data_IF_763078861334
#
_entry.id   IF_763078861334
#
_cell.length_a   1.000
_cell.length_b   1.000
_cell.length_c   1.000
_cell.angle_alpha   90.00
_cell.angle_beta   90.00
_cell.angle_gamma   90.00
#
_symmetry.space_group_name_H-M   'P 1'
#
loop_
_entity.id
_entity.type
_entity.pdbx_description
1 polymer ?
#
# COMPACT_ATOMS: atom_id res chain seq x y z
N UNK A 1 4.56 7.62 -0.31
CA UNK A 1 5.96 7.89 -1.08
C UNK A 1 6.39 8.48 0.04
N UNK A 2 7.63 8.37 0.15
CA UNK A 2 8.18 10.16 1.43
C UNK A 2 8.66 11.46 0.82
N UNK A 3 7.85 12.52 1.85
CA UNK A 3 7.99 13.75 1.33
C UNK A 3 9.70 14.49 1.14
N UNK A 4 10.32 14.49 -0.09
CA UNK A 4 11.80 14.86 -0.10
C UNK A 4 12.03 16.39 0.99
N UNK A 5 11.02 17.32 1.32
CA UNK A 5 11.23 18.22 1.77
C UNK A 5 11.78 17.91 3.31
N UNK A 6 11.04 16.76 3.93
CA UNK A 6 11.04 16.65 4.76
C UNK A 6 12.48 15.68 5.20
N UNK A 7 12.95 14.86 4.06
CA UNK A 7 13.95 14.52 3.71
C UNK A 7 15.78 15.29 3.59
N UNK A 8 15.28 16.47 3.39
CA UNK A 8 16.09 17.52 2.82
C UNK A 8 16.34 18.77 4.18
N UNK A 9 15.14 18.53 5.20
CA UNK A 9 15.09 18.93 6.85
C UNK A 9 15.72 18.44 7.37
N UNK A 10 16.20 17.37 7.28
CA UNK A 10 16.54 16.52 8.33
C UNK A 10 16.80 15.11 7.64
N UNK A 11 17.64 14.80 6.84
CA UNK A 11 18.21 13.82 6.31
C UNK A 11 18.95 12.61 7.29
N UNK A 12 19.88 12.95 8.23
CA UNK A 12 19.93 12.03 9.71
C UNK A 12 18.76 11.56 10.21
N UNK A 13 17.90 12.10 10.57
CA UNK A 13 16.26 11.34 11.33
C UNK A 13 15.97 10.90 10.38
N UNK A 14 15.28 10.69 8.81
CA UNK A 14 15.67 9.86 7.97
C UNK A 14 16.07 8.42 8.15
N UNK A 15 17.50 8.98 7.87
CA UNK A 15 18.53 7.43 7.82
C UNK A 15 18.17 6.65 9.24
N UNK A 16 18.09 7.31 10.25
CA UNK A 16 17.95 6.64 12.05
C UNK A 16 16.50 6.53 11.89
N UNK A 17 15.40 6.43 12.15
CA UNK A 17 14.18 5.80 11.44
C UNK A 17 14.42 4.64 10.35
N UNK A 18 15.17 4.56 9.46
CA UNK A 18 15.26 3.32 8.87
C UNK A 18 16.02 2.48 8.85
N UNK A 19 17.03 3.01 9.60
CA UNK A 19 18.00 2.33 10.75
C UNK A 19 17.51 1.06 11.61
N UNK A 20 16.35 1.37 12.32
CA UNK A 20 15.32 0.72 12.78
C UNK A 20 14.44 -0.04 12.12
N UNK A 21 14.48 -0.05 10.94
CA UNK A 21 13.23 -1.07 10.24
C UNK A 21 14.89 -2.05 9.91
N UNK A 22 16.57 -1.90 10.06
CA UNK A 22 17.16 -2.90 9.57
C UNK A 22 17.63 -2.13 8.09
N UNK A 23 17.29 -1.25 7.86
CA UNK A 23 17.46 -0.67 6.72
C UNK A 23 19.23 0.31 6.96
N UNK A 24 19.77 0.46 5.41
CA UNK A 24 20.89 1.47 5.14
C UNK A 24 20.33 2.39 5.25
N UNK A 25 21.07 3.58 4.82
CA UNK A 25 20.96 5.02 4.95
C UNK A 25 21.05 5.19 3.72
N UNK A 26 19.98 5.84 3.30
CA UNK A 26 20.00 6.19 1.17
C UNK A 26 19.36 7.68 1.52
N UNK A 27 20.14 9.05 2.39
CA UNK A 27 19.56 10.06 2.14
C UNK A 27 20.27 10.73 1.30
N UNK A 28 21.76 10.60 1.43
CA UNK A 28 22.58 11.29 0.62
C UNK A 28 22.66 10.94 -1.10
N UNK A 29 21.75 9.87 -1.70
CA UNK A 29 21.95 9.17 -2.58
C UNK A 29 20.43 10.06 -2.97
N UNK A 30 19.48 10.16 -2.38
CA UNK A 30 17.97 10.59 -2.78
C UNK A 30 18.40 12.24 -2.92
N UNK A 31 19.06 12.76 -1.92
CA UNK A 31 19.13 14.11 -2.02
C UNK A 31 20.25 14.54 -3.11
N UNK A 32 21.31 13.75 -3.58
CA UNK A 32 21.83 13.76 -4.69
C UNK A 32 21.02 14.02 -6.08
N UNK A 33 20.14 13.20 -6.26
CA UNK A 33 19.27 13.03 -7.23
C UNK A 33 18.61 14.48 -7.58
N UNK A 34 17.56 14.48 -5.97
CA UNK A 34 17.57 16.01 -5.69
C UNK A 34 17.63 16.97 -6.30
N UNK A 35 19.20 17.21 -6.10
CA UNK A 35 20.17 18.38 -6.30
C UNK A 35 20.31 18.52 -8.03
N UNK A 36 20.45 17.27 -8.58
CA UNK A 36 20.80 17.25 -9.89
C UNK A 36 19.24 17.71 -11.10
N UNK A 37 18.46 16.98 -10.28
CA UNK A 37 16.97 17.43 -10.91
C UNK A 37 16.60 18.93 -10.98
N UNK A 38 17.07 19.52 -9.67
CA UNK A 38 16.77 20.81 -9.49
C UNK A 38 17.46 21.98 -10.30
N UNK A 39 18.86 21.52 -9.83
CA UNK A 39 19.64 22.21 -11.02
C UNK A 39 18.93 22.20 -12.39
N UNK A 40 18.92 21.13 -13.20
CA UNK A 40 18.19 21.01 -14.61
C UNK A 40 17.33 21.96 -14.71
N UNK A 41 15.97 21.98 -13.24
CA UNK A 41 14.75 22.84 -13.69
C UNK A 41 15.79 24.55 -13.47
N UNK A 42 16.34 25.09 -12.82
CA UNK A 42 16.62 26.29 -12.52
C UNK A 42 17.68 26.52 -13.67
N UNK A 43 18.42 25.72 -14.92
CA UNK A 43 19.09 25.85 -15.97
C UNK A 43 18.11 26.21 -16.80
N UNK A 44 17.03 25.45 -16.90
CA UNK A 44 16.19 25.69 -17.72
C UNK A 44 14.96 27.31 -17.64
N UNK A 45 14.97 27.21 -16.48
CA UNK A 45 14.25 28.21 -15.94
C UNK A 45 15.25 29.53 -16.39
N UNK A 46 16.05 29.70 -16.21
CA UNK A 46 17.33 30.59 -16.30
C UNK A 46 17.24 30.64 -17.98
N UNK A 47 17.17 30.06 -18.99
CA UNK A 47 17.35 29.99 -20.60
C UNK A 47 15.98 30.13 -20.78
N UNK A 48 15.03 30.05 -20.35
CA UNK A 48 13.92 30.37 -20.33
C UNK A 48 13.78 31.70 -20.03
N UNK A 49 14.24 32.53 -19.38
CA UNK A 49 14.30 34.06 -19.19
C UNK A 49 14.58 34.61 -20.27
N UNK A 50 16.12 33.65 -20.63
CA UNK A 50 16.77 34.61 -21.57
C UNK A 50 16.07 34.83 -23.09
N UNK A 51 15.59 33.31 -23.52
CA UNK A 51 14.41 33.51 -24.32
C UNK A 51 13.31 34.21 -24.36
N UNK A 52 13.01 34.73 -23.36
CA UNK A 52 11.84 35.72 -22.77
C UNK A 52 12.63 37.04 -23.27
N UNK A 53 13.39 37.36 -22.87
CA UNK A 53 14.12 38.28 -23.09
C UNK A 53 14.83 39.34 -24.73
N UNK A 54 15.19 37.97 -24.76
CA UNK A 54 16.02 38.23 -26.39
C UNK A 54 14.46 38.49 -26.96
N UNK A 55 13.61 37.59 -27.51
CA UNK A 55 12.24 37.93 -27.84
C UNK A 55 11.63 39.12 -28.33
N UNK A 56 12.22 39.73 -26.65
CA UNK A 56 11.50 41.28 -26.80
C UNK A 56 12.46 41.89 -27.65
N UNK A 57 13.74 41.72 -27.38
CA UNK A 57 14.55 43.05 -28.51
C UNK A 57 14.45 41.91 -29.70
N UNK A 58 13.74 41.06 -30.17
CA UNK A 58 14.28 40.62 -31.53
C UNK A 58 12.62 41.80 -32.23
N UNK A 59 11.96 42.14 -31.72
CA UNK A 59 11.31 42.71 -32.40
C UNK A 59 11.46 44.32 -32.51
N UNK A 60 12.18 44.69 -31.59
CA UNK A 60 13.15 45.94 -31.40
C UNK A 60 14.30 46.14 -32.64
N UNK A 61 15.10 45.27 -32.98
CA UNK A 61 15.99 45.24 -34.35
C UNK A 61 15.23 45.60 -35.14
N UNK A 62 14.17 44.37 -35.69
CA UNK A 62 13.76 44.46 -36.46
C UNK A 62 12.96 45.75 -37.05
N UNK A 63 12.08 46.19 -35.83
CA UNK A 63 11.67 47.92 -36.25
C UNK A 63 12.25 48.78 -36.53
N UNK A 64 14.05 48.50 -36.13
CA UNK A 64 15.24 49.61 -36.30
C UNK A 64 15.94 49.14 -37.60
N UNK A 65 15.37 48.39 -38.32
CA UNK A 65 16.07 47.42 -40.00
C UNK A 65 17.44 46.97 -39.20
N UNK A 66 17.99 46.52 -37.94
CA UNK A 66 19.19 45.99 -37.67
C UNK A 66 19.39 44.42 -37.64
N UNK A 67 19.33 44.17 -39.12
CA UNK A 67 18.97 42.63 -39.89
C UNK A 67 20.58 41.72 -38.58
N UNK A 68 21.63 42.58 -38.76
CA UNK A 68 22.67 41.60 -38.10
C UNK A 68 22.60 41.16 -36.51
N UNK A 69 21.65 42.13 -35.46
CA UNK A 69 21.35 41.91 -34.78
C UNK A 69 19.72 40.92 -34.44
N UNK A 70 18.70 41.13 -35.71
CA UNK A 70 18.11 40.14 -35.30
C UNK A 70 18.46 38.98 -35.70
N UNK A 71 19.43 38.29 -36.79
CA UNK A 71 19.76 36.96 -37.07
C UNK A 71 20.59 36.76 -35.72
N UNK A 72 21.04 37.73 -35.09
CA UNK A 72 22.15 36.82 -33.81
C UNK A 72 20.80 36.68 -32.59
N UNK A 73 19.55 37.71 -32.54
CA UNK A 73 18.75 37.28 -31.27
C UNK A 73 18.27 35.89 -31.69
N UNK A 74 17.57 35.90 -33.39
CA UNK A 74 17.36 34.71 -33.36
C UNK A 74 17.62 33.37 -33.10
N UNK A 75 19.12 33.72 -33.28
CA UNK A 75 20.31 32.30 -33.30
C UNK A 75 19.90 31.94 -31.90
N UNK A 76 20.13 32.64 -31.04
CA UNK A 76 19.98 32.70 -29.80
C UNK A 76 18.30 32.27 -28.74
N UNK A 77 17.59 32.60 -29.36
CA UNK A 77 16.46 32.07 -29.04
C UNK A 77 16.17 30.78 -29.40
N UNK A 78 17.18 30.65 -30.64
CA UNK A 78 16.73 28.98 -31.18
C UNK A 78 17.78 27.81 -30.31
N UNK A 79 18.90 28.07 -30.17
CA UNK A 79 19.87 27.83 -29.04
C UNK A 79 19.22 27.41 -27.81
N UNK A 80 18.19 28.83 -26.99
CA UNK A 80 17.82 28.74 -25.92
C UNK A 80 17.14 27.73 -26.20
N UNK A 81 15.87 27.92 -26.73
CA UNK A 81 15.18 26.57 -26.89
C UNK A 81 15.55 25.37 -27.28
N UNK A 82 16.31 24.64 -27.45
CA UNK A 82 17.08 23.80 -27.46
C UNK A 82 17.41 23.50 -25.72
N UNK A 83 17.90 24.00 -25.23
CA UNK A 83 18.96 23.96 -24.57
C UNK A 83 17.43 23.59 -23.45
N UNK A 84 16.18 24.35 -22.97
CA UNK A 84 14.94 24.10 -22.41
C UNK A 84 14.91 22.86 -22.30
N UNK A 85 14.60 22.50 -24.06
CA UNK A 85 14.03 20.97 -24.24
C UNK A 85 14.99 19.75 -23.64
N UNK A 86 16.13 20.21 -23.87
CA UNK A 86 16.93 19.45 -23.30
C UNK A 86 17.26 19.19 -21.62
N UNK A 87 17.30 19.96 -20.81
CA UNK A 87 17.61 20.42 -19.44
C UNK A 87 15.47 19.95 -19.04
N UNK A 88 14.84 20.36 -19.45
CA UNK A 88 13.54 19.30 -19.36
C UNK A 88 13.20 17.77 -19.30
N UNK A 89 13.83 17.68 -20.40
CA UNK A 89 13.73 16.09 -20.44
C UNK A 89 14.40 15.47 -19.56
N UNK A 90 16.00 15.77 -19.30
CA UNK A 90 16.67 15.85 -17.99
C UNK A 90 16.38 15.17 -16.56
N UNK A 91 15.76 17.09 -16.77
CA UNK A 91 14.81 17.02 -15.13
C UNK A 91 13.61 15.62 -14.92
N UNK A 92 12.80 15.73 -16.61
CA UNK A 92 11.92 14.01 -15.88
C UNK A 92 12.57 13.50 -15.98
N UNK A 93 13.94 12.76 -16.57
CA UNK A 93 14.35 11.18 -16.72
C UNK A 93 14.64 11.45 -14.84
N UNK A 94 15.43 12.65 -14.04
CA UNK A 94 15.67 12.71 -12.87
C UNK A 94 14.63 12.22 -11.73
N UNK A 95 13.75 12.76 -12.42
CA UNK A 95 11.96 13.16 -11.34
C UNK A 95 11.88 11.53 -11.61
N UNK A 96 11.83 10.93 -12.58
CA UNK A 96 11.19 9.77 -12.25
C UNK A 96 12.32 8.63 -12.11
N UNK A 97 13.36 8.25 -11.67
CA UNK A 97 14.34 8.16 -10.84
C UNK A 97 14.61 8.28 -9.49
N UNK A 98 14.59 9.56 -9.03
CA UNK A 98 14.00 9.58 -7.81
C UNK A 98 12.63 9.24 -7.32
N UNK A 99 11.65 9.04 -8.11
CA UNK A 99 10.20 8.44 -7.32
C UNK A 99 10.69 6.78 -7.46
N UNK A 100 11.35 6.50 -8.00
CA UNK A 100 11.75 5.09 -8.33
C UNK A 100 12.23 4.39 -6.94
N UNK A 101 13.34 5.33 -6.80
CA UNK A 101 14.15 5.17 -4.92
C UNK A 101 12.99 5.52 -4.12
N UNK A 102 12.01 6.39 -4.27
CA UNK A 102 11.65 6.47 -3.02
C UNK A 102 9.81 5.81 -3.12
N UNK A 103 9.56 4.93 -4.12
CA UNK A 103 8.95 4.15 -4.10
C UNK A 103 9.49 3.21 -3.08
N UNK A 104 10.82 2.77 -3.64
CA UNK A 104 10.97 1.33 -2.89
C UNK A 104 11.74 1.36 -1.63
N UNK A 105 11.23 2.77 -0.70
CA UNK A 105 11.88 2.54 0.34
C UNK A 105 10.77 2.18 1.64
N UNK A 106 10.81 1.50 2.72
CA UNK A 106 9.88 1.51 3.76
C UNK A 106 9.77 2.64 4.37
N UNK A 107 8.18 2.24 4.95
CA UNK A 107 7.29 4.11 5.70
C UNK A 107 8.30 3.93 6.88
N UNK A 108 8.94 4.95 7.59
CA UNK A 108 9.19 5.33 8.76
C UNK A 108 8.29 5.21 10.18
N UNK A 109 8.88 4.23 10.51
CA UNK A 109 8.25 3.97 12.19
C UNK A 109 7.86 5.22 12.65
N UNK A 110 6.69 5.13 13.59
CA UNK A 110 6.30 6.01 14.95
C UNK A 110 7.53 5.60 16.06
N UNK A 111 7.87 7.23 16.77
CA UNK A 111 9.01 6.79 17.50
C UNK A 111 8.53 5.80 18.81
N UNK A 112 7.58 5.41 19.35
CA UNK A 112 6.50 4.42 20.37
C UNK A 112 6.52 3.15 19.62
N UNK A 113 6.63 3.08 18.31
CA UNK A 113 6.71 1.69 17.60
C UNK A 113 8.02 0.93 18.21
N UNK A 114 7.60 -0.69 18.52
CA UNK A 114 8.19 -1.18 19.11
C UNK A 114 10.00 -1.90 18.10
N UNK A 115 10.87 -1.57 19.10
CA UNK A 115 11.97 -2.00 18.28
C UNK A 115 11.92 -3.77 18.34
N UNK A 116 12.63 -4.35 17.07
CA UNK A 116 12.59 -5.90 17.12
C UNK A 116 12.91 -6.00 15.64
N UNK A 117 13.34 -7.25 15.61
CA UNK A 117 14.19 -7.72 14.21
C UNK A 117 12.83 -8.79 13.76
N UNK A 118 12.19 -9.23 14.16
CA UNK A 118 10.87 -10.29 13.91
C UNK A 118 9.88 -10.23 14.60
N UNK A 119 9.01 -11.45 14.06
CA UNK A 119 7.88 -11.99 14.68
C UNK A 119 7.99 -11.71 16.45
N UNK A 120 8.83 -12.74 16.88
CA UNK A 120 9.21 -12.73 18.45
C UNK A 120 9.47 -11.56 19.26
N UNK A 121 9.35 -10.43 18.68
CA UNK A 121 9.66 -9.11 19.35
C UNK A 121 8.36 -8.06 19.51
N UNK A 122 7.03 -8.58 18.37
CA UNK A 122 5.88 -7.90 18.93
C UNK A 122 5.21 -8.37 20.32
N UNK A 123 4.71 -6.67 20.22
CA UNK A 123 4.17 -6.80 21.90
C UNK A 123 2.57 -6.99 21.90
N UNK A 124 2.44 -8.08 22.69
CA UNK A 124 1.19 -7.99 23.38
C UNK A 124 0.35 -6.98 23.90
N UNK A 125 -0.96 -6.42 23.14
CA UNK A 125 -1.08 -5.35 23.72
C UNK A 125 -2.86 -5.35 23.81
N UNK A 126 -3.03 -6.53 24.08
CA UNK A 126 -4.46 -7.03 24.21
C UNK A 126 -4.69 -8.38 24.12
N UNK A 127 -5.75 -8.78 24.95
CA UNK A 127 -6.45 -10.54 24.78
C UNK A 127 -7.74 -10.91 25.35
N UNK A 128 -8.71 -11.46 24.73
CA UNK A 128 -9.76 -11.75 25.11
C UNK A 128 -9.82 -12.51 24.86
N UNK A 129 -10.89 -13.15 25.70
CA UNK A 129 -11.17 -14.92 25.73
C UNK A 129 -10.57 -15.35 26.51
N UNK A 130 -10.85 -16.78 26.71
CA UNK A 130 -10.27 -18.18 27.32
C UNK A 130 -10.20 -19.01 26.28
N UNK A 131 -8.94 -19.26 26.07
CA UNK A 131 -9.01 -20.57 25.07
C UNK A 131 -9.31 -21.99 26.22
N UNK A 132 -10.11 -22.88 25.35
CA UNK A 132 -11.06 -24.05 25.73
C UNK A 132 -9.61 -24.67 25.66
N UNK A 133 -9.81 -25.74 26.73
CA UNK A 133 -9.21 -27.01 27.44
C UNK A 133 -10.11 -27.97 26.98
N UNK A 134 -9.64 -29.23 26.19
CA UNK A 134 -9.90 -30.02 25.69
C UNK A 134 -9.51 -31.59 26.58
N UNK A 135 -10.37 -31.94 26.67
CA UNK A 135 -9.53 -33.95 27.69
C UNK A 135 -9.34 -34.74 26.57
N UNK A 136 -9.44 -33.93 24.93
CA UNK A 136 -9.10 -34.81 23.89
C UNK A 136 -8.29 -33.88 22.92
N UNK A 137 -7.06 -34.62 22.18
CA UNK A 137 -6.28 -33.61 20.86
C UNK A 137 -7.23 -33.24 19.96
N UNK A 138 -7.59 -31.80 20.09
CA UNK A 138 -8.13 -31.36 18.70
C UNK A 138 -7.83 -30.98 17.68
N UNK A 139 -8.60 -31.57 16.48
CA UNK A 139 -8.04 -31.82 15.54
C UNK A 139 -8.02 -30.11 14.63
N UNK A 140 -7.51 -30.11 13.19
CA UNK A 140 -7.35 -28.87 12.43
C UNK A 140 -8.75 -28.80 11.81
N UNK A 141 -8.91 -27.57 10.96
CA UNK A 141 -10.14 -27.59 10.53
C UNK A 141 -10.48 -28.26 9.39
N UNK A 142 -9.21 -28.97 8.82
CA UNK A 142 -9.94 -29.50 7.39
C UNK A 142 -10.63 -31.17 7.79
N UNK A 143 -9.87 -31.54 9.41
CA UNK A 143 -9.76 -32.62 9.63
C UNK A 143 -11.41 -33.24 10.30
N UNK A 144 -11.90 -32.36 10.39
CA UNK A 144 -13.26 -31.98 11.77
C UNK A 144 -14.03 -32.77 10.46
N UNK A 145 -14.77 -34.17 10.98
CA UNK A 145 -16.49 -34.82 10.38
C UNK A 145 -17.16 -33.62 9.94
N UNK A 146 -17.09 -32.69 10.42
CA UNK A 146 -18.56 -31.48 10.08
C UNK A 146 -17.91 -30.91 8.75
N UNK A 147 -16.40 -30.22 8.24
CA UNK A 147 -15.86 -30.60 7.55
C UNK A 147 -15.58 -30.75 6.64
N UNK A 148 -15.44 -32.18 6.25
CA UNK A 148 -15.00 -33.44 5.40
C UNK A 148 -16.14 -33.00 4.30
N UNK A 149 -17.65 -33.15 4.32
CA UNK A 149 -18.46 -32.81 2.87
C UNK A 149 -18.37 -31.35 2.78
N UNK A 150 -17.85 -30.61 3.27
CA UNK A 150 -18.10 -29.01 2.83
C UNK A 150 -16.79 -28.34 2.23
N UNK A 151 -15.40 -29.27 2.41
CA UNK A 151 -13.68 -28.62 2.04
C UNK A 151 -13.35 -29.25 0.84
N UNK A 152 -13.41 -29.57 -0.34
CA UNK A 152 -13.06 -30.26 -1.39
C UNK A 152 -11.61 -29.59 -1.83
N UNK A 153 -10.70 -30.06 -1.27
CA UNK A 153 -9.24 -29.59 -1.99
C UNK A 153 -9.22 -30.39 -3.35
N UNK A 154 -9.59 -31.57 -3.70
CA UNK A 154 -9.36 -32.59 -4.58
C UNK A 154 -9.41 -32.44 -5.62
N UNK A 155 -10.83 -31.79 -5.93
CA UNK A 155 -11.52 -31.18 -6.83
C UNK A 155 -11.03 -29.97 -7.19
N UNK A 156 -10.45 -29.23 -6.50
CA UNK A 156 -10.10 -28.22 -6.60
C UNK A 156 -8.63 -28.06 -7.34
N UNK A 157 -7.77 -28.73 -6.63
CA UNK A 157 -6.91 -28.97 -7.04
C UNK A 157 -6.49 -29.97 -8.57
N UNK A 158 -7.41 -30.22 -8.85
CA UNK A 158 -7.74 -30.52 -10.57
C UNK A 158 -8.20 -29.04 -11.38
N UNK A 159 -8.84 -28.49 -10.44
CA UNK A 159 -9.40 -27.23 -11.50
C UNK A 159 -8.37 -26.11 -11.13
N UNK A 160 -7.66 -26.21 -10.33
CA UNK A 160 -6.94 -25.18 -10.37
C UNK A 160 -5.36 -25.06 -9.74
N UNK A 161 -5.15 -26.16 -9.53
CA UNK A 161 -4.02 -26.52 -8.14
C UNK A 161 -3.80 -26.61 -7.20
N UNK A 162 -2.80 -26.86 -6.18
CA UNK A 162 -2.59 -26.33 -5.14
C UNK A 162 -3.30 -24.87 -4.15
N UNK A 163 -3.53 -24.88 -3.24
CA UNK A 163 -3.80 -23.42 -2.80
C UNK A 163 -5.12 -22.92 -2.81
N UNK A 164 -6.44 -24.29 -3.73
CA UNK A 164 -7.43 -24.13 -3.92
C UNK A 164 -8.47 -24.73 -2.55
N UNK A 165 -9.73 -24.40 -2.93
CA UNK A 165 -10.24 -24.98 -2.15
C UNK A 165 -11.96 -24.89 -2.50
N UNK A 166 -12.95 -25.59 -2.60
CA UNK A 166 -13.73 -25.93 -3.53
C UNK A 166 -15.09 -26.11 -1.79
N UNK A 167 -15.83 -24.67 -1.55
CA UNK A 167 -16.58 -25.32 -0.47
C UNK A 167 -18.16 -24.96 -0.77
N UNK A 168 -18.99 -26.22 -0.27
CA UNK A 168 -19.92 -26.97 -0.41
C UNK A 168 -21.14 -26.88 0.94
N UNK A 169 -22.31 -27.12 0.57
CA UNK A 169 -23.73 -27.02 1.62
C UNK A 169 -23.05 -26.11 2.79
N UNK A 170 -23.25 -26.68 4.21
CA UNK A 170 -23.14 -25.46 5.38
C UNK A 170 -21.79 -24.84 5.09
N UNK A 171 -20.92 -25.27 4.92
CA UNK A 171 -19.40 -24.57 4.97
C UNK A 171 -19.69 -23.67 3.81
N UNK A 172 -20.47 -23.38 2.86
CA UNK A 172 -20.01 -22.86 1.33
C UNK A 172 -21.06 -21.79 2.53
N UNK A 173 -22.33 -22.12 2.87
CA UNK A 173 -23.35 -20.91 3.33
C UNK A 173 -22.61 -20.27 4.76
N UNK A 174 -22.01 -21.01 5.75
CA UNK A 174 -21.21 -20.44 6.95
C UNK A 174 -20.15 -19.16 6.64
N UNK A 175 -19.48 -19.70 5.42
CA UNK A 175 -18.70 -18.45 4.84
C UNK A 175 -19.55 -16.73 3.97
N UNK A 176 -20.59 -17.10 3.60
CA UNK A 176 -21.00 -16.16 2.85
C UNK A 176 -22.03 -16.01 3.81
N UNK A 177 -22.56 -16.01 5.75
CA UNK A 177 -23.05 -15.91 6.37
C UNK A 177 -22.12 -15.21 7.47
N UNK A 178 -20.43 -15.19 7.78
CA UNK A 178 -20.07 -14.86 8.38
C UNK A 178 -19.44 -13.38 7.08
N UNK A 179 -19.16 -13.63 6.22
CA UNK A 179 -18.61 -12.11 5.76
C UNK A 179 -19.59 -11.15 5.62
N UNK A 180 -21.39 -11.74 5.41
CA UNK A 180 -22.31 -11.20 5.46
C UNK A 180 -22.44 -10.05 6.68
N UNK A 181 -22.26 -11.06 7.80
CA UNK A 181 -21.85 -10.59 9.12
C UNK A 181 -21.54 -9.22 9.79
N UNK A 182 -19.70 -9.63 8.97
CA UNK A 182 -18.86 -8.71 9.10
C UNK A 182 -19.10 -7.07 8.50
N UNK A 183 -20.06 -7.54 7.49
CA UNK A 183 -20.24 -6.46 6.45
C UNK A 183 -21.50 -5.51 7.65
N UNK A 184 -22.59 -5.83 7.38
CA UNK A 184 -23.87 -5.89 8.50
C UNK A 184 -23.57 -4.91 9.61
N UNK A 185 -21.98 -5.61 10.34
CA UNK A 185 -21.78 -4.90 11.61
C UNK A 185 -20.93 -3.77 11.28
N UNK A 186 -20.01 -3.86 10.71
CA UNK A 186 -19.75 -3.06 9.60
C UNK A 186 -20.01 -1.13 9.22
N UNK A 187 -20.95 -1.94 8.69
CA UNK A 187 -22.13 -0.68 7.93
C UNK A 187 -23.03 -0.34 9.06
N UNK A 188 -23.68 -1.26 9.88
CA UNK A 188 -25.10 -0.60 10.83
C UNK A 188 -24.48 -0.05 11.75
N UNK A 189 -23.24 -0.38 13.05
CA UNK A 189 -22.67 -0.29 13.89
C UNK A 189 -20.93 0.87 13.65
N UNK A 190 -20.55 0.36 13.15
CA UNK A 190 -19.28 0.93 12.80
C UNK A 190 -18.74 2.32 12.29
N UNK A 191 -20.07 2.72 11.54
CA UNK A 191 -20.29 3.48 10.54
C UNK A 191 -19.44 3.74 9.64
N UNK A 192 -19.40 2.77 8.89
CA UNK A 192 -18.50 2.67 7.84
C UNK A 192 -19.36 2.48 6.46
N UNK A 193 -19.23 3.18 4.92
CA UNK A 193 -19.79 3.13 4.05
C UNK A 193 -19.57 1.91 3.42
N UNK A 194 -20.30 0.74 3.06
CA UNK A 194 -20.33 -0.31 2.22
C UNK A 194 -20.19 0.18 0.71
N UNK A 195 -19.09 -0.44 0.18
CA UNK A 195 -18.72 0.45 -1.44
C UNK A 195 -17.85 -1.34 -1.79
N UNK A 196 -18.46 -1.37 -3.45
CA UNK A 196 -18.59 -2.36 -4.46
C UNK A 196 -17.56 -2.36 -5.17
N UNK A 197 -16.15 -2.75 -5.10
CA UNK A 197 -15.23 -2.34 -5.88
C UNK A 197 -14.43 -3.26 -6.96
N UNK A 198 -13.90 -2.69 -8.05
CA UNK A 198 -13.82 -3.98 -9.05
C UNK A 198 -12.24 -4.69 -8.54
N UNK A 199 -12.38 -6.05 -8.89
CA UNK A 199 -11.31 -6.77 -8.04
C UNK A 199 -9.81 -6.75 -9.38
N UNK A 200 -10.21 -6.06 -10.86
CA UNK A 200 -9.11 -5.54 -11.77
C UNK A 200 -8.63 -4.83 -11.67
N UNK A 201 -7.62 -3.53 -11.61
CA UNK A 201 -7.07 -2.46 -11.55
C UNK A 201 -6.03 -2.74 -12.58
N UNK A 202 -5.87 -1.03 -12.85
CA UNK A 202 -4.40 -0.73 -13.00
C UNK A 202 -3.23 -0.47 -12.47
N UNK A 203 -2.17 -0.84 -12.84
CA UNK A 203 -0.53 -0.14 -12.56
C UNK A 203 -0.69 0.83 -11.24
N UNK A 204 -1.45 1.74 -12.06
CA UNK A 204 -1.75 3.13 -11.08
C UNK A 204 -2.28 3.12 -9.84
N UNK A 205 -3.05 2.52 -9.54
CA UNK A 205 -3.71 1.42 -7.82
C UNK A 205 -3.14 0.43 -7.36
N UNK A 206 -2.33 -0.07 -7.69
CA UNK A 206 -1.10 -1.23 -7.63
C UNK A 206 -0.55 -0.15 -6.87
N UNK A 207 0.28 0.94 -7.62
CA UNK A 207 1.32 1.37 -6.97
C UNK A 207 0.85 2.42 -5.91
N UNK A 208 -0.78 3.25 -5.83
CA UNK A 208 -0.86 3.71 -5.12
C UNK A 208 -0.79 3.17 -3.78
N UNK A 209 -0.91 1.74 -3.68
CA UNK A 209 -1.11 1.71 -2.29
C UNK A 209 0.23 0.71 -2.12
N UNK A 210 1.30 1.32 -2.48
CA UNK A 210 2.82 0.45 -2.53
C UNK A 210 3.28 -1.35 -2.95
N UNK A 211 1.79 -1.81 -3.64
CA UNK A 211 1.67 -3.15 -3.87
C UNK A 211 2.65 -3.26 -4.76
N UNK A 212 2.85 -2.64 -5.87
CA UNK A 212 3.95 -2.39 -6.65
C UNK A 212 5.07 -1.32 -6.84
N UNK A 213 6.08 -1.15 -7.21
CA UNK A 213 6.69 -2.56 -7.69
C UNK A 213 7.36 -3.87 -6.62
N UNK A 214 7.13 -3.58 -5.47
CA UNK A 214 7.69 -4.29 -4.29
C UNK A 214 7.10 -5.64 -4.77
N UNK A 215 5.96 -5.95 -4.62
CA UNK A 215 5.24 -7.13 -4.64
C UNK A 215 4.56 -7.88 -5.71
N UNK A 216 5.15 -7.29 -6.65
CA UNK A 216 4.59 -7.79 -8.20
C UNK A 216 4.35 -9.08 -8.77
N UNK A 217 5.93 -10.17 -8.37
CA UNK A 217 5.96 -11.44 -7.81
C UNK A 217 4.80 -12.35 -6.99
N UNK A 218 4.68 -11.64 -5.85
CA UNK A 218 2.94 -12.00 -5.06
C UNK A 218 1.61 -11.98 -5.55
N UNK A 219 1.50 -10.51 -7.13
CA UNK A 219 0.48 -10.59 -7.54
C UNK A 219 0.15 -11.27 -9.17
N UNK A 220 -1.03 -11.14 -9.26
CA UNK A 220 -1.31 -12.36 -10.39
C UNK A 220 -1.71 -11.39 -11.45
N UNK A 221 -0.98 -10.79 -12.87
CA UNK A 221 -1.51 -10.06 -13.78
C UNK A 221 -2.29 -10.58 -15.09
N UNK A 222 -3.06 -9.42 -15.18
CA UNK A 222 -3.72 -10.93 -16.54
C UNK A 222 -2.35 -10.44 -18.08
N UNK A 223 -2.90 -10.77 -19.21
CA UNK A 223 -2.25 -10.45 -20.12
C UNK A 223 -2.25 -9.87 -20.85
N UNK A 224 -3.20 -8.89 -20.52
CA UNK A 224 -4.12 -7.36 -21.22
C UNK A 224 -3.12 -6.75 -20.15
N UNK A 225 -2.44 -6.64 -19.45
CA UNK A 225 -1.59 -5.40 -18.30
C UNK A 225 -2.71 -5.58 -17.04
N UNK A 226 -3.81 -6.03 -16.73
CA UNK A 226 -4.76 -6.06 -15.40
C UNK A 226 -4.02 -6.49 -14.14
N UNK A 227 -4.13 -6.22 -12.80
CA UNK A 227 -4.04 -6.89 -11.92
C UNK A 227 -5.12 -7.25 -11.64
N UNK A 228 -5.10 -8.86 -10.93
CA UNK A 228 -6.16 -8.95 -9.43
C UNK A 228 -5.54 -8.33 -8.22
N UNK A 229 -6.70 -7.84 -7.35
CA UNK A 229 -6.42 -7.09 -6.17
C UNK A 229 -5.83 -8.05 -5.59
N UNK A 230 -4.93 -8.19 -4.18
CA UNK A 230 -4.42 -8.81 -3.15
C UNK A 230 -5.21 -8.56 -2.05
N UNK A 231 -5.74 -7.61 -1.93
CA UNK A 231 -6.55 -7.20 -0.91
C UNK A 231 -7.56 -5.52 -1.69
N UNK A 232 -8.53 -5.48 -1.32
CA UNK A 232 -9.88 -4.46 -1.31
C UNK A 232 -9.31 -2.57 -0.86
N UNK A 233 -8.42 -2.90 0.21
CA UNK A 233 -7.67 -1.92 0.15
C UNK A 233 -6.94 -1.29 -0.67
N UNK A 234 -6.65 -1.91 -2.08
CA UNK A 234 -5.55 -1.36 -3.56
C UNK A 234 -7.11 -0.78 -3.90
N UNK A 235 -8.11 -0.59 -4.13
CA UNK A 235 -9.39 -0.13 -4.81
C UNK A 235 -10.13 1.09 -3.56
N UNK A 236 -10.14 0.81 -2.33
CA UNK A 236 -10.87 1.69 -1.57
C UNK A 236 -10.07 2.71 -0.92
N UNK A 237 -8.30 2.63 -1.00
CA UNK A 237 -7.85 3.73 -1.03
C UNK A 237 -7.76 4.94 -2.27
N UNK A 238 -7.49 4.13 -3.27
CA UNK A 238 -7.78 4.53 -4.48
C UNK A 238 -8.60 5.49 -5.03
N UNK A 239 -9.91 5.36 -3.87
CA UNK A 239 -11.04 6.52 -4.47
C UNK A 239 -11.22 7.67 -4.29
N UNK A 240 -9.87 7.97 -3.10
CA UNK A 240 -9.52 9.31 -3.25
C UNK A 240 -8.38 9.80 -3.66
N UNK A 241 -7.45 9.45 -4.73
CA UNK A 241 -6.33 9.27 -5.09
C UNK A 241 -6.48 10.40 -6.34
N UNK A 242 -5.37 10.97 -5.76
CA UNK A 242 -5.00 12.02 -6.65
C UNK A 242 -6.38 13.57 -6.20
N UNK A 243 -7.14 13.50 -5.62
CA UNK A 243 -8.22 14.04 -4.95
C UNK A 243 -7.51 15.39 -4.20
N UNK A 244 -7.68 16.84 -3.60
CA UNK A 244 -7.55 17.34 -2.47
C UNK A 244 -8.64 17.22 -1.89
N UNK A 245 -9.30 17.11 -0.56
CA UNK A 245 -10.28 16.70 0.06
C UNK A 245 -10.45 18.14 0.70
N UNK A 246 -11.70 18.22 1.26
CA UNK A 246 -11.82 19.47 2.31
C UNK A 246 -11.86 18.66 3.58
N UNK A 247 -11.25 19.35 4.77
CA UNK A 247 -11.26 18.79 6.03
C UNK A 247 -12.54 17.99 6.68
N UNK A 248 -13.77 19.14 5.90
CA UNK A 248 -15.02 18.70 6.30
C UNK A 248 -15.27 17.55 6.17
N UNK A 249 -14.83 16.96 4.82
CA UNK A 249 -15.25 15.55 4.54
C UNK A 249 -15.04 14.31 4.72
N UNK A 250 -13.46 14.72 5.77
CA UNK A 250 -12.78 13.54 6.68
C UNK A 250 -13.98 13.36 8.00
N UNK A 251 -13.30 11.91 9.07
CA UNK A 251 -12.78 11.08 7.95
C UNK A 251 -13.52 10.37 7.06
N UNK A 252 -13.69 9.71 5.84
CA UNK A 252 -14.29 8.76 5.25
C UNK A 252 -14.13 7.65 5.12
N UNK A 253 -14.86 6.55 6.05
CA UNK A 253 -14.35 5.12 6.15
C UNK A 253 -15.61 4.12 5.31
N UNK A 254 -14.96 3.44 5.05
CA UNK A 254 -15.00 2.64 3.31
C UNK A 254 -15.56 1.09 4.31
N UNK A 255 -16.30 0.29 4.24
CA UNK A 255 -16.14 -1.54 3.92
C UNK A 255 -16.50 -1.88 2.94
N UNK A 256 -15.77 -3.05 2.51
CA UNK A 256 -15.80 -3.87 1.22
C UNK A 256 -15.80 -5.63 0.82
N UNK A 257 -16.68 -6.33 0.85
CA UNK A 257 -16.68 -7.41 0.93
C UNK A 257 -15.69 -7.88 -0.80
N UNK A 258 -14.77 -8.67 -0.86
CA UNK A 258 -14.09 -8.44 -2.25
C UNK A 258 -13.35 -9.95 -2.42
N UNK A 259 -13.13 -11.00 -3.24
CA UNK A 259 -12.25 -11.76 -3.81
C UNK A 259 -11.24 -10.88 -3.83
N UNK A 260 -9.79 -11.79 -3.09
CA UNK A 260 -8.72 -11.39 -3.29
C UNK A 260 -7.54 -12.46 -3.76
N UNK A 261 -6.51 -12.19 -4.27
CA UNK A 261 -5.81 -12.98 -4.89
C UNK A 261 -4.37 -12.43 -4.80
N UNK A 262 -3.49 -13.79 -4.44
CA UNK A 262 -2.04 -14.01 -4.10
C UNK A 262 -1.35 -15.10 -4.39
N UNK A 263 -0.43 -14.78 -5.36
CA UNK A 263 0.53 -15.69 -5.97
C UNK A 263 1.31 -16.83 -4.69
N UNK A 264 1.60 -16.08 -3.38
CA UNK A 264 2.03 -16.46 -2.26
C UNK A 264 3.74 -16.94 -2.78
N UNK A 265 4.45 -16.56 -3.48
CA UNK A 265 5.62 -16.75 -4.03
C UNK A 265 6.83 -17.29 -3.21
N UNK A 266 6.69 -16.03 -1.91
CA UNK A 266 7.65 -16.23 -0.61
C UNK A 266 7.19 -17.10 0.55
N UNK A 267 6.20 -18.11 0.15
CA UNK A 267 4.99 -19.12 1.25
C UNK A 267 5.56 -20.37 1.01
N UNK A 268 6.53 -21.07 -0.05
CA UNK A 268 7.04 -22.55 -0.50
C UNK A 268 6.81 -22.96 0.45
N UNK A 269 5.95 -24.13 1.04
CA UNK A 269 6.10 -25.36 2.19
C UNK A 269 5.31 -24.39 3.73
N UNK A 270 4.76 -23.57 3.77
CA UNK A 270 4.26 -23.14 4.59
C UNK A 270 2.59 -23.21 4.76
N UNK A 271 1.48 -23.69 5.71
CA UNK A 271 0.34 -24.02 6.01
C UNK A 271 -0.29 -24.67 4.29
N UNK A 272 0.15 -25.47 3.77
CA UNK A 272 -0.10 -26.21 2.94
C UNK A 272 -0.86 -26.90 3.13
N UNK A 273 -1.70 -27.14 4.02
CA UNK A 273 -2.73 -28.09 4.72
C UNK A 273 -3.82 -27.17 4.63
N UNK A 274 -5.28 -27.74 4.81
CA UNK A 274 -6.46 -26.92 4.76
C UNK A 274 -6.46 -25.29 3.97
N UNK A 275 -7.24 -24.30 5.03
CA UNK A 275 -7.40 -23.39 3.90
C UNK A 275 -6.95 -21.90 4.67
N UNK A 276 -5.84 -22.04 4.97
CA UNK A 276 -5.38 -20.89 6.04
C UNK A 276 -4.68 -20.06 4.71
N UNK A 277 -3.86 -20.30 4.13
CA UNK A 277 -3.32 -19.59 2.90
C UNK A 277 -4.03 -20.53 1.59
N UNK A 278 -4.52 -19.77 0.92
CA UNK A 278 -5.07 -19.56 -0.35
C UNK A 278 -4.66 -18.55 -1.65
N UNK A 279 -4.34 -18.99 -2.52
CA UNK A 279 -4.60 -18.27 -3.37
C UNK A 279 -5.43 -17.27 -4.49
N UNK A 280 -6.62 -17.76 -3.94
CA UNK A 280 -7.90 -16.80 -4.15
C UNK A 280 -8.69 -17.41 -2.34
N UNK A 281 -9.06 -16.15 -2.00
CA UNK A 281 -10.06 -16.14 -0.67
C UNK A 281 -10.78 -14.92 -0.78
N UNK A 282 -11.60 -14.77 -0.17
CA UNK A 282 -12.54 -13.59 0.46
C UNK A 282 -12.20 -12.62 1.50
N UNK A 283 -12.19 -11.56 1.86
CA UNK A 283 -11.82 -10.42 2.73
C UNK A 283 -12.97 -9.28 3.01
N UNK A 284 -13.74 -9.30 4.07
CA UNK A 284 -14.47 -7.75 4.32
C UNK A 284 -13.21 -6.81 4.96
N UNK A 285 -12.70 -5.77 4.43
CA UNK A 285 -11.99 -5.06 4.21
C UNK A 285 -12.43 -3.55 5.12
N UNK A 286 -11.84 -2.89 6.05
CA UNK A 286 -11.97 -1.38 6.36
C UNK A 286 -10.76 -0.34 5.92
N UNK A 287 -11.32 0.42 5.14
CA UNK A 287 -10.45 1.49 4.50
C UNK A 287 -10.79 2.84 5.62
N UNK A 288 -9.68 3.88 6.20
CA UNK A 288 -10.20 4.72 6.81
C UNK A 288 -9.39 6.09 6.12
N UNK A 289 -9.72 6.86 5.48
CA UNK A 289 -9.27 8.38 5.01
C UNK A 289 -9.52 9.35 6.09
N UNK A 290 -8.74 9.93 7.21
CA UNK A 290 -8.85 10.94 8.15
C UNK A 290 -7.57 12.09 7.96
N UNK A 291 -7.65 12.77 8.70
CA UNK A 291 -6.34 13.82 8.64
C UNK A 291 -5.63 13.15 9.62
N UNK A 292 -4.65 13.50 8.94
CA UNK A 292 -2.98 13.17 10.02
C UNK A 292 -2.97 13.13 11.34
N UNK A 293 -3.14 14.30 12.24
CA UNK A 293 -3.21 14.13 13.13
C UNK A 293 -4.35 13.54 13.86
N UNK A 294 -5.06 12.45 12.91
CA UNK A 294 -6.11 11.61 13.87
C UNK A 294 -6.01 10.07 13.63
N UNK A 295 -4.93 10.08 12.80
CA UNK A 295 -4.75 8.71 11.50
C UNK A 295 -5.17 7.31 13.25
N UNK A 296 -3.97 7.79 14.57
CA UNK A 296 -3.38 7.03 15.05
C UNK A 296 -4.71 6.52 16.26
N UNK A 297 -5.97 7.34 16.27
CA UNK A 297 -6.83 6.93 17.17
C UNK A 297 -8.06 6.90 16.11
N UNK A 298 -7.67 6.81 14.75
CA UNK A 298 -8.44 6.15 14.06
C UNK A 298 -8.10 4.88 13.86
N UNK A 299 -6.85 4.39 13.73
CA UNK A 299 -6.50 3.06 13.83
C UNK A 299 -6.92 2.46 15.29
N UNK A 300 -6.80 2.72 16.14
CA UNK A 300 -7.26 2.37 17.26
C UNK A 300 -8.90 2.21 17.31
N UNK A 301 -9.51 2.86 17.04
CA UNK A 301 -11.03 2.67 16.51
C UNK A 301 -10.77 1.44 15.20
N UNK A 302 -10.48 1.54 14.42
CA UNK A 302 -10.40 0.15 13.02
C UNK A 302 -10.06 -1.02 14.15
N UNK A 303 -9.02 -1.47 14.85
CA UNK A 303 -9.07 -2.24 15.52
C UNK A 303 -9.79 -2.73 16.51
N UNK A 304 -10.67 -1.69 17.37
CA UNK A 304 -11.89 -2.21 17.91
C UNK A 304 -12.89 -2.93 16.93
N UNK A 305 -12.86 -2.20 15.73
CA UNK A 305 -13.83 -2.64 15.21
C UNK A 305 -14.13 -4.21 14.60
N UNK A 306 -12.45 -4.76 14.59
CA UNK A 306 -12.19 -5.91 14.12
C UNK A 306 -12.38 -6.64 15.04
N UNK A 307 -11.56 -6.39 16.31
CA UNK A 307 -11.91 -7.43 17.91
C UNK A 307 -13.04 -7.38 18.11
N UNK A 308 -14.17 -6.33 17.94
CA UNK A 308 -15.67 -6.50 17.75
C UNK A 308 -16.18 -8.02 17.18
N UNK A 309 -16.02 -7.92 16.12
CA UNK A 309 -16.11 -9.12 15.41
C UNK A 309 -16.06 -10.27 15.88
N UNK A 310 -14.69 -10.67 16.26
CA UNK A 310 -14.50 -11.96 16.76
C UNK A 310 -14.93 -12.04 18.22
N UNK A 311 -15.27 -10.90 19.08
CA UNK A 311 -15.68 -11.09 20.22
C UNK A 311 -17.21 -11.60 20.65
N UNK A 312 -18.00 -11.43 19.06
CA UNK A 312 -19.33 -11.53 18.80
C UNK A 312 -19.67 -13.03 18.51
N UNK A 313 -18.18 -13.11 17.93
CA UNK A 313 -18.19 -15.21 17.54
C UNK A 313 -17.48 -15.71 18.40
N UNK A 314 -17.52 -14.91 19.91
CA UNK A 314 -16.84 -15.77 21.04
C UNK A 314 -15.47 -16.41 20.79
N UNK A 315 -14.90 -15.90 20.02
CA UNK A 315 -13.68 -16.52 19.50
C UNK A 315 -12.23 -15.90 20.07
N UNK A 316 -11.57 -16.47 21.20
CA UNK A 316 -10.72 -15.73 21.96
C UNK A 316 -9.15 -15.69 20.89
N UNK A 317 -8.97 -14.08 21.39
CA UNK A 317 -7.79 -13.70 20.49
C UNK A 317 -7.00 -12.70 21.33
N UNK A 318 -5.70 -12.48 20.54
CA UNK A 318 -4.71 -11.42 21.04
C UNK A 318 -4.61 -10.56 20.19
N UNK A 319 -4.14 -9.15 20.47
CA UNK A 319 -3.92 -8.02 19.58
C UNK A 319 -2.46 -7.74 19.95
N UNK A 320 -1.60 -7.71 18.92
CA UNK A 320 0.29 -7.33 19.09
C UNK A 320 0.37 -6.31 18.63
N UNK A 321 1.24 -5.04 18.63
CA UNK A 321 1.69 -4.24 18.22
C UNK A 321 3.05 -4.34 17.69
N UNK A 322 3.04 -4.81 16.11
CA UNK A 322 4.20 -5.37 15.30
C UNK A 322 5.41 -4.49 15.84
N UNK A 323 6.84 -4.97 16.01
CA UNK A 323 7.79 -4.17 16.10
C UNK A 323 7.90 -3.83 14.50
N UNK A 324 9.31 -2.67 14.83
CA UNK A 324 9.98 -2.42 13.50
C UNK A 324 10.63 -3.36 12.53
N UNK A 325 10.67 -4.33 12.45
CA UNK A 325 11.47 -5.54 11.64
C UNK A 325 9.93 -6.53 11.17
N UNK A 326 8.93 -6.55 11.74
CA UNK A 326 7.68 -7.30 11.50
C UNK A 326 6.63 -6.49 10.29
N UNK A 327 6.67 -5.42 10.84
CA UNK A 327 5.60 -4.39 10.02
C UNK A 327 5.64 -4.26 8.35
N UNK A 328 4.88 -4.74 7.87
CA UNK A 328 4.70 -3.78 6.63
C UNK A 328 5.42 -3.04 5.80
N UNK A 329 6.02 -2.80 4.35
CA UNK A 329 6.75 -1.97 3.84
C UNK A 329 5.40 -0.45 3.82
N UNK A 330 4.72 -0.42 3.89
CA UNK A 330 4.02 1.13 3.88
C UNK A 330 3.51 1.47 5.13
N UNK A 331 3.78 0.77 6.22
CA UNK A 331 3.23 0.92 7.54
C UNK A 331 4.14 1.68 8.46
N UNK A 332 3.63 2.74 9.59
CA UNK A 332 3.73 3.38 10.02
C UNK A 332 3.74 2.85 11.65
N UNK A 333 3.05 1.86 11.76
CA UNK A 333 1.87 1.43 12.89
C UNK A 333 1.26 0.20 12.80
N UNK A 334 1.65 -0.75 13.11
CA UNK A 334 0.15 -2.03 13.14
C UNK A 334 0.15 -3.16 13.81
N UNK A 335 -1.11 -3.17 14.02
CA UNK A 335 -1.61 -3.97 15.20
C UNK A 335 -2.03 -5.35 14.18
N UNK A 336 -1.83 -6.52 14.38
CA UNK A 336 -2.06 -7.66 14.05
C UNK A 336 -2.78 -8.23 15.31
N UNK A 337 -4.04 -9.30 14.81
CA UNK A 337 -4.74 -9.91 15.43
C UNK A 337 -4.68 -11.25 15.27
N UNK A 338 -4.41 -12.13 16.34
CA UNK A 338 -4.48 -13.35 16.19
C UNK A 338 -5.28 -14.39 17.19
N UNK A 339 -6.23 -14.97 16.14
CA UNK A 339 -7.09 -15.55 16.75
C UNK A 339 -6.63 -16.98 17.04
N UNK A 340 -7.04 -17.47 18.34
CA UNK A 340 -6.71 -19.19 18.69
C UNK A 340 -7.58 -20.46 17.93
N UNK A 341 -6.17 -21.19 17.52
CA UNK A 341 -7.22 -21.74 16.85
C UNK A 341 -6.53 -23.29 17.41
N UNK A 342 -7.55 -24.34 17.81
CA UNK A 342 -7.93 -25.52 18.94
C UNK A 342 -6.61 -26.34 18.08
N UNK A 343 -6.57 -26.81 16.82
CA UNK A 343 -5.47 -27.51 16.47
C UNK A 343 -4.54 -27.44 15.97
N UNK A 344 -4.03 -25.90 16.45
CA UNK A 344 -2.89 -25.38 16.14
C UNK A 344 -1.97 -25.09 17.35
N UNK A 345 -2.75 -24.83 18.13
CA UNK A 345 -2.31 -24.25 19.64
C UNK A 345 -1.38 -23.31 19.88
#
# INVERSE_FOLDING_TARGET
MHDIRAIRENPAAFDAALARRGKAPVSSQILALDSERRACIQEAEAAQADINSASKQVGAAKAKGDEAEFERLRGLVSEKKAQVANLTEQAKVKDEALTDVLMGIDNLPYDDTPDGADEADNVEIRRWGTPATFEFAPKEHFELPATQDGLDFETAGKISGSRFVILSGAIARMHRALAQFMLDTHVNENGLTETNTPVLVRDEAMRGTGQLPKFAEDSYQTTNGWWLIPTSEVTLTNIVSGLTLDETQLPRRYTAHSLCFRSEAGSAGRDTAGMLRQHQFEKVEMVSVTHPDHSRTELDRMTKCAEGILERLELPYRTVALCVGDMGFGARRTHDIEVWLPGQN
#
